data_IF_415400974475
#
_entry.id   IF_415400974475
#
_cell.length_a   1.000
_cell.length_b   1.000
_cell.length_c   1.000
_cell.angle_alpha   90.00
_cell.angle_beta   90.00
_cell.angle_gamma   90.00
#
_symmetry.space_group_name_H-M   'P 1'
#
loop_
_entity.id
_entity.type
_entity.pdbx_description
1 polymer ?
#
# COMPACT_ATOMS: atom_id res chain seq x y z
N UNK A 1 35.05 34.38 51.93
CA UNK A 1 35.32 33.79 51.38
C UNK A 1 36.63 34.18 49.82
N UNK A 2 37.92 34.29 50.48
CA UNK A 2 38.68 34.47 49.28
C UNK A 2 38.46 33.93 47.98
N UNK A 3 38.72 35.18 46.62
CA UNK A 3 38.20 34.35 45.45
C UNK A 3 39.13 32.83 44.98
N UNK A 4 40.21 32.78 45.62
CA UNK A 4 40.84 31.55 45.03
C UNK A 4 40.09 30.48 46.14
N UNK A 5 39.72 30.45 47.22
CA UNK A 5 39.11 29.52 47.68
C UNK A 5 37.81 29.29 47.32
N UNK A 6 37.03 29.93 46.46
CA UNK A 6 35.83 29.87 45.69
C UNK A 6 36.25 28.99 44.75
N UNK A 7 37.26 29.35 43.97
CA UNK A 7 37.74 28.83 42.34
C UNK A 7 38.35 27.60 42.74
N UNK A 8 39.04 26.98 44.15
CA UNK A 8 39.38 25.73 44.58
C UNK A 8 37.94 24.52 44.60
N UNK A 9 36.80 25.06 45.61
CA UNK A 9 35.76 24.86 45.73
C UNK A 9 35.10 24.26 44.00
N UNK A 10 35.38 25.17 43.53
CA UNK A 10 34.70 25.39 42.04
C UNK A 10 35.38 23.90 41.28
N UNK A 11 36.42 23.82 41.41
CA UNK A 11 37.15 22.90 40.59
C UNK A 11 37.34 21.54 41.23
N UNK A 12 36.99 21.51 42.38
CA UNK A 12 36.36 20.45 43.21
C UNK A 12 34.80 19.61 42.59
N UNK A 13 34.40 20.74 42.70
CA UNK A 13 32.99 20.70 42.10
C UNK A 13 33.30 19.32 40.96
N UNK A 14 33.60 20.41 39.81
CA UNK A 14 34.10 19.85 38.11
C UNK A 14 34.30 18.55 38.52
N UNK A 15 35.89 18.22 38.96
CA UNK A 15 36.27 17.23 39.31
C UNK A 15 35.51 15.55 39.63
N UNK A 16 35.00 16.43 40.58
CA UNK A 16 34.02 15.01 41.15
C UNK A 16 32.86 15.07 39.93
N UNK A 17 32.21 15.84 39.25
CA UNK A 17 31.04 15.62 38.13
C UNK A 17 31.85 14.91 36.69
N UNK A 18 32.87 15.29 36.78
CA UNK A 18 34.00 14.24 35.46
C UNK A 18 34.34 13.01 36.20
N UNK A 19 34.65 12.50 37.17
CA UNK A 19 34.48 11.20 37.61
C UNK A 19 33.45 10.63 37.68
N UNK A 20 32.46 11.01 38.18
CA UNK A 20 30.92 10.28 38.54
C UNK A 20 30.58 10.12 37.05
N UNK A 21 30.78 11.42 35.61
CA UNK A 21 30.09 10.97 34.78
C UNK A 21 31.18 10.39 33.75
N UNK A 22 32.45 10.26 33.49
CA UNK A 22 33.35 9.53 32.85
C UNK A 22 33.96 8.29 33.38
N UNK A 23 34.08 8.16 34.39
CA UNK A 23 34.96 7.33 34.99
C UNK A 23 34.31 6.16 35.69
N UNK A 24 33.18 6.54 36.91
CA UNK A 24 32.28 5.78 37.40
C UNK A 24 31.18 5.64 36.82
N UNK A 25 30.62 6.20 36.04
CA UNK A 25 29.27 6.21 35.09
C UNK A 25 28.33 5.94 36.13
N UNK A 26 28.55 6.70 36.92
CA UNK A 26 27.34 6.41 38.10
C UNK A 26 26.41 7.51 38.10
N UNK A 27 25.21 7.44 37.64
CA UNK A 27 24.05 8.03 37.29
C UNK A 27 22.98 9.18 38.61
N UNK A 28 23.47 8.12 39.96
CA UNK A 28 22.89 8.50 40.81
C UNK A 28 23.93 9.88 41.35
N UNK A 29 25.54 9.42 41.28
CA UNK A 29 26.43 10.63 41.62
C UNK A 29 26.16 12.00 41.03
N UNK A 30 25.85 11.60 39.36
CA UNK A 30 25.68 12.61 39.01
C UNK A 30 24.73 13.06 39.13
N UNK A 31 23.01 12.53 39.66
CA UNK A 31 22.00 13.29 39.94
C UNK A 31 22.34 14.25 41.06
N UNK A 32 22.92 14.13 42.10
CA UNK A 32 23.19 14.80 43.34
C UNK A 32 24.12 16.28 43.34
N UNK A 33 24.58 16.15 41.83
CA UNK A 33 26.02 17.37 41.12
C UNK A 33 25.02 18.11 40.60
N UNK A 34 24.00 17.69 40.00
CA UNK A 34 23.25 18.45 38.84
C UNK A 34 22.00 19.23 39.60
N UNK A 35 22.28 20.62 39.37
CA UNK A 35 20.95 21.54 40.12
C UNK A 35 19.37 21.36 39.34
N UNK A 36 18.67 21.94 39.62
CA UNK A 36 17.36 22.26 39.20
C UNK A 36 17.09 22.58 38.21
N UNK A 37 17.77 23.38 37.69
CA UNK A 37 18.33 24.27 36.28
C UNK A 37 18.85 23.80 35.61
N UNK A 38 19.40 22.69 35.65
CA UNK A 38 20.02 21.81 34.57
C UNK A 38 19.93 21.66 32.83
N UNK A 39 20.29 22.03 32.20
CA UNK A 39 19.96 22.30 30.81
C UNK A 39 21.19 21.66 29.88
N UNK A 40 20.90 21.21 28.65
CA UNK A 40 22.46 20.48 28.18
C UNK A 40 22.37 20.68 26.76
N UNK A 41 23.66 21.33 25.80
CA UNK A 41 23.55 21.21 24.31
C UNK A 41 25.12 20.21 24.32
N UNK A 42 24.27 18.89 23.68
CA UNK A 42 25.64 17.93 23.24
C UNK A 42 25.99 18.49 21.50
N UNK A 43 26.61 17.50 20.99
CA UNK A 43 27.51 17.05 19.87
C UNK A 43 26.29 16.54 18.94
N UNK A 44 25.30 15.94 19.00
CA UNK A 44 24.41 15.56 18.14
C UNK A 44 23.22 16.24 18.26
N UNK A 45 22.52 16.06 17.00
CA UNK A 45 21.24 17.23 16.52
C UNK A 45 19.91 16.43 17.80
N UNK A 46 19.96 15.54 18.72
CA UNK A 46 18.90 14.69 19.32
C UNK A 46 19.31 15.24 20.90
N UNK A 47 20.18 15.90 21.28
CA UNK A 47 20.80 16.23 22.78
C UNK A 47 20.40 17.56 23.42
N UNK A 48 19.25 17.79 23.25
CA UNK A 48 19.32 19.01 24.05
C UNK A 48 18.01 18.36 25.03
N UNK A 49 18.33 18.99 26.50
CA UNK A 49 17.64 19.01 27.59
C UNK A 49 17.23 20.49 27.98
N UNK A 50 16.01 20.42 27.99
CA UNK A 50 15.63 21.84 28.51
C UNK A 50 14.72 21.60 30.17
N UNK A 51 15.20 20.36 30.81
CA UNK A 51 14.56 20.06 32.03
C UNK A 51 15.39 18.76 32.67
N UNK A 52 15.28 18.84 34.16
CA UNK A 52 16.16 18.19 34.93
C UNK A 52 16.04 16.63 34.57
N UNK A 53 14.49 16.31 34.21
CA UNK A 53 14.44 14.95 34.15
C UNK A 53 14.83 14.60 32.72
N UNK A 54 14.92 15.59 31.51
CA UNK A 54 15.23 15.30 30.10
C UNK A 54 16.84 14.93 30.66
N UNK A 55 17.22 15.86 30.97
CA UNK A 55 18.97 15.96 31.16
C UNK A 55 19.29 14.35 32.08
N UNK A 56 18.81 13.80 32.82
CA UNK A 56 18.93 12.80 33.95
C UNK A 56 18.90 12.20 33.03
N UNK A 57 17.50 11.72 31.83
CA UNK A 57 17.27 10.52 30.61
C UNK A 57 18.43 10.26 29.73
N UNK A 58 19.35 11.61 29.33
CA UNK A 58 20.28 11.66 28.38
C UNK A 58 21.34 10.82 28.98
N UNK A 59 21.99 11.33 30.73
CA UNK A 59 22.76 10.82 30.83
C UNK A 59 22.60 9.28 31.29
N UNK A 60 21.62 8.76 31.70
CA UNK A 60 20.98 7.34 31.59
C UNK A 60 21.17 6.65 30.12
N UNK A 61 20.95 7.31 29.43
CA UNK A 61 20.88 6.85 27.75
C UNK A 61 22.51 6.64 27.82
N UNK A 62 23.20 7.83 27.69
CA UNK A 62 24.68 7.95 27.50
C UNK A 62 25.36 6.86 27.91
N UNK A 63 25.08 6.36 29.59
CA UNK A 63 25.90 5.35 30.03
C UNK A 63 25.08 3.91 30.02
N UNK A 64 24.21 3.67 29.62
CA UNK A 64 23.52 2.56 28.82
C UNK A 64 24.69 2.10 27.43
N UNK A 65 24.74 3.06 27.15
CA UNK A 65 25.49 2.77 25.80
C UNK A 65 26.60 2.78 25.56
N UNK A 66 27.17 3.96 27.00
CA UNK A 66 28.90 3.12 26.63
C UNK A 66 28.63 2.87 28.75
N UNK A 67 28.75 1.33 29.67
CA UNK A 67 29.03 1.00 30.12
C UNK A 67 30.22 1.33 31.09
N UNK A 68 31.19 0.79 29.87
CA UNK A 68 32.87 0.92 31.00
C UNK A 68 33.36 2.39 30.83
N UNK A 69 33.91 2.60 31.99
CA UNK A 69 35.19 3.64 32.44
C UNK A 69 35.89 3.53 31.10
N UNK A 70 35.13 5.57 30.79
CA UNK A 70 35.74 6.36 30.20
C UNK A 70 37.64 7.12 30.74
N UNK A 71 38.24 6.92 30.42
CA UNK A 71 39.67 7.26 30.53
C UNK A 71 39.30 8.95 29.61
N UNK A 72 40.18 9.76 30.61
CA UNK A 72 40.18 11.17 30.07
C UNK A 72 41.41 11.98 30.72
N UNK A 73 41.83 12.62 30.03
CA UNK A 73 43.26 13.56 30.38
C UNK A 73 42.61 14.99 30.20
N UNK A 74 42.82 16.01 31.00
CA UNK A 74 42.14 17.32 31.12
C UNK A 74 43.54 18.09 30.42
N UNK A 75 43.52 18.55 28.86
CA UNK A 75 44.44 19.36 28.69
C UNK A 75 44.59 20.64 28.89
N UNK A 76 43.43 21.43 28.92
CA UNK A 76 43.41 22.82 29.62
C UNK A 76 42.13 22.75 30.33
N UNK A 77 42.19 23.62 31.26
CA UNK A 77 41.12 24.54 32.16
C UNK A 77 41.03 25.74 32.04
N UNK A 78 39.80 25.99 32.29
CA UNK A 78 40.10 27.93 32.83
C UNK A 78 38.87 27.65 33.74
N UNK A 79 39.12 28.37 35.09
CA UNK A 79 38.17 28.53 35.80
C UNK A 79 37.80 30.17 36.25
N UNK A 80 36.48 30.59 35.92
CA UNK A 80 36.42 31.44 36.47
C UNK A 80 35.01 31.56 37.25
N UNK A 81 34.59 33.27 38.39
CA UNK A 81 33.47 32.78 39.07
C UNK A 81 33.19 34.50 38.60
N UNK A 82 32.54 35.17 37.47
CA UNK A 82 32.04 35.89 36.81
C UNK A 82 30.76 36.87 38.05
N UNK A 83 30.28 36.51 39.01
CA UNK A 83 29.59 36.55 39.99
C UNK A 83 29.31 35.95 41.56
N UNK A 84 28.90 35.97 42.32
CA UNK A 84 29.00 35.70 43.66
C UNK A 84 28.03 34.41 44.08
N UNK A 85 27.71 33.78 42.73
CA UNK A 85 26.75 32.83 42.95
C UNK A 85 26.82 32.11 41.93
N UNK A 86 27.41 32.61 40.21
CA UNK A 86 27.74 31.69 39.22
C UNK A 86 29.29 31.45 38.90
N UNK A 87 29.95 30.28 38.61
CA UNK A 87 30.82 29.93 38.64
C UNK A 87 30.94 29.18 36.78
N UNK A 88 31.90 29.31 36.24
CA UNK A 88 32.08 28.90 34.74
C UNK A 88 33.66 27.79 34.42
N UNK A 89 33.54 26.66 34.39
CA UNK A 89 34.50 26.04 33.78
C UNK A 89 35.01 25.86 32.31
N UNK A 90 35.35 26.08 31.90
CA UNK A 90 36.01 25.96 30.12
C UNK A 90 37.12 25.30 29.83
N UNK A 91 36.86 23.76 29.36
CA UNK A 91 37.76 22.87 29.45
C UNK A 91 38.75 22.30 27.99
N UNK A 92 39.33 21.48 27.73
CA UNK A 92 39.88 20.75 26.82
C UNK A 92 40.18 19.46 27.18
N UNK A 93 39.42 18.83 26.63
CA UNK A 93 40.12 16.85 27.16
C UNK A 93 40.32 15.88 26.32
N UNK A 94 40.80 15.22 26.52
CA UNK A 94 40.72 13.88 25.84
C UNK A 94 40.48 12.59 26.50
N UNK A 95 39.51 12.16 25.93
CA UNK A 95 38.81 10.81 25.93
C UNK A 95 39.32 9.36 25.34
N UNK A 96 39.52 8.20 26.21
CA UNK A 96 39.75 6.95 25.69
C UNK A 96 39.55 6.27 26.28
N UNK A 97 37.98 5.17 25.21
CA UNK A 97 37.04 4.29 25.79
C UNK A 97 36.98 3.05 24.87
N UNK A 98 36.54 2.23 25.00
CA UNK A 98 36.45 1.10 24.65
C UNK A 98 34.75 0.69 24.37
N UNK A 99 34.87 0.93 22.67
CA UNK A 99 33.61 0.68 22.15
C UNK A 99 33.30 -0.87 20.90
N UNK A 100 33.01 -1.85 21.40
CA UNK A 100 32.49 -3.23 20.22
C UNK A 100 33.87 -3.64 20.23
N UNK A 101 34.91 -3.59 21.09
CA UNK A 101 35.99 -4.30 20.97
C UNK A 101 36.83 -3.23 20.82
N UNK A 102 36.84 -2.10 19.91
CA UNK A 102 37.74 -1.63 19.09
C UNK A 102 38.12 0.04 20.57
N UNK A 103 39.53 0.12 20.61
CA UNK A 103 39.55 1.07 21.20
C UNK A 103 39.45 2.96 20.39
N UNK A 104 39.29 3.77 21.14
CA UNK A 104 38.49 4.89 20.68
C UNK A 104 39.24 5.82 21.33
N UNK A 105 39.45 6.48 20.74
CA UNK A 105 40.01 7.97 21.11
C UNK A 105 39.83 9.34 20.37
N UNK A 106 38.95 9.97 21.64
CA UNK A 106 38.58 11.35 21.23
C UNK A 106 39.32 12.74 21.27
N UNK A 107 39.99 13.32 20.96
CA UNK A 107 40.58 14.41 21.19
C UNK A 107 40.46 15.80 21.47
N UNK A 108 40.82 16.82 21.78
CA UNK A 108 40.13 18.30 21.81
C UNK A 108 39.05 18.52 22.40
N UNK A 109 38.15 17.34 22.98
CA UNK A 109 36.90 17.66 23.47
C UNK A 109 36.65 19.04 24.24
N UNK A 110 36.10 20.20 23.80
CA UNK A 110 36.02 21.17 24.51
C UNK A 110 34.56 21.21 25.38
N UNK A 111 34.62 21.44 26.62
CA UNK A 111 33.47 21.28 27.51
C UNK A 111 33.24 22.92 27.99
N UNK A 112 32.18 23.26 28.40
CA UNK A 112 31.93 24.97 28.97
C UNK A 112 30.43 24.48 29.40
N UNK A 113 31.25 25.11 31.03
CA UNK A 113 30.11 24.19 31.92
C UNK A 113 29.89 25.79 33.35
N UNK A 114 28.41 25.95 33.51
CA UNK A 114 28.07 26.91 34.51
C UNK A 114 27.44 26.49 35.75
N UNK A 115 27.69 26.28 36.68
CA UNK A 115 27.67 25.88 37.97
C UNK A 115 27.14 27.10 38.89
N UNK A 116 26.31 26.68 39.66
CA UNK A 116 25.37 27.65 40.60
C UNK A 116 25.65 27.69 42.03
N UNK A 117 26.14 28.42 42.76
CA UNK A 117 26.70 28.14 43.94
C UNK A 117 25.10 27.90 44.83
N UNK A 118 25.07 27.05 45.64
CA UNK A 118 23.98 26.74 46.78
C UNK A 118 24.79 27.46 48.19
N UNK A 119 23.83 27.27 49.37
CA UNK A 119 24.39 27.38 50.53
C UNK A 119 25.68 26.43 51.16
N UNK A 120 25.81 24.90 50.52
CA UNK A 120 27.00 23.92 51.53
C UNK A 120 28.08 24.00 49.68
N UNK A 121 27.56 23.55 48.64
CA UNK A 121 28.46 23.56 47.28
C UNK A 121 27.84 23.92 46.04
N UNK A 122 28.64 23.63 45.02
CA UNK A 122 28.36 24.51 43.72
C UNK A 122 27.34 22.93 43.19
N UNK A 123 26.33 23.44 42.10
CA UNK A 123 25.75 22.56 41.12
C UNK A 123 26.01 22.74 39.92
N UNK A 124 25.91 21.56 39.07
CA UNK A 124 25.95 21.65 37.57
C UNK A 124 24.26 22.20 37.02
N UNK A 125 24.43 23.48 36.46
CA UNK A 125 23.35 23.96 35.76
C UNK A 125 23.60 23.59 33.94
N UNK A 126 24.70 24.23 33.66
CA UNK A 126 24.32 23.92 32.32
C UNK A 126 25.80 23.22 31.80
N UNK A 127 25.57 22.22 30.77
CA UNK A 127 26.56 21.90 30.23
C UNK A 127 26.19 21.80 28.46
N UNK A 128 27.76 22.79 27.89
CA UNK A 128 27.60 22.30 26.42
C UNK A 128 28.77 21.79 25.63
N UNK A 129 29.13 21.14 25.04
CA UNK A 129 30.50 19.97 24.47
C UNK A 129 30.36 20.51 23.06
N UNK A 130 31.82 20.51 22.69
CA UNK A 130 31.80 20.88 20.91
C UNK A 130 33.46 19.79 20.92
N UNK A 131 33.47 20.38 19.36
CA UNK A 131 34.95 19.63 19.36
C UNK A 131 35.51 20.81 18.06
N UNK A 132 36.72 20.98 18.08
CA UNK A 132 37.29 22.18 17.38
C UNK A 132 37.30 21.70 15.58
N UNK A 133 36.89 22.05 14.94
CA UNK A 133 36.53 22.11 13.41
C UNK A 133 38.19 22.14 12.67
N UNK A 134 39.44 22.13 13.22
CA UNK A 134 40.21 23.37 12.89
C UNK A 134 41.90 22.29 13.11
N UNK A 135 41.96 21.40 13.99
CA UNK A 135 42.84 20.77 14.13
C UNK A 135 42.49 19.43 13.49
N UNK A 136 43.42 18.93 12.50
CA UNK A 136 43.56 17.26 12.43
C UNK A 136 44.77 16.72 12.33
N UNK A 137 44.77 16.13 13.10
CA UNK A 137 46.15 15.22 13.16
C UNK A 137 46.04 13.95 12.26
N UNK A 138 46.92 13.17 11.69
CA UNK A 138 46.75 11.96 11.13
C UNK A 138 45.74 10.66 11.67
N UNK A 139 46.15 10.67 13.14
CA UNK A 139 45.45 9.88 14.05
C UNK A 139 44.52 10.06 14.70
N UNK A 140 43.60 10.99 14.29
CA UNK A 140 42.26 11.54 14.42
C UNK A 140 40.74 11.15 13.65
N UNK A 141 40.53 9.49 14.00
CA UNK A 141 39.42 8.76 13.85
C UNK A 141 38.17 9.48 13.89
N UNK A 142 37.74 10.55 13.73
CA UNK A 142 35.82 10.90 14.20
C UNK A 142 34.91 11.35 13.12
N UNK A 143 33.99 10.41 13.17
CA UNK A 143 32.86 9.64 12.45
C UNK A 143 32.40 10.86 11.48
N UNK A 144 32.57 12.05 11.34
CA UNK A 144 31.75 13.06 10.60
C UNK A 144 31.62 12.53 9.03
N UNK A 145 32.73 12.27 8.29
CA UNK A 145 32.40 11.25 7.25
C UNK A 145 32.00 10.36 7.15
N UNK A 146 31.94 9.50 8.05
CA UNK A 146 31.33 7.77 7.90
C UNK A 146 29.71 8.82 8.24
N UNK A 147 29.40 9.46 8.90
CA UNK A 147 28.05 9.58 9.20
C UNK A 147 27.30 10.93 7.91
N UNK A 148 28.51 11.87 7.13
CA UNK A 148 27.78 12.41 6.17
C UNK A 148 27.43 11.56 5.51
N UNK A 149 28.52 10.59 4.96
CA UNK A 149 28.41 9.08 3.97
C UNK A 149 27.08 8.44 4.77
N UNK A 150 26.95 8.16 5.37
CA UNK A 150 25.82 7.58 6.02
C UNK A 150 24.39 8.17 5.70
N UNK A 151 24.23 9.28 6.26
CA UNK A 151 23.28 10.13 5.66
C UNK A 151 23.14 10.51 4.02
N UNK A 152 24.62 10.94 3.34
CA UNK A 152 24.33 10.69 2.37
C UNK A 152 23.27 9.28 1.43
N UNK A 153 23.91 8.06 2.24
CA UNK A 153 23.38 6.46 1.63
C UNK A 153 21.72 7.10 2.24
N UNK A 154 21.28 7.09 3.14
CA UNK A 154 20.11 7.35 3.82
C UNK A 154 19.13 8.15 3.24
N UNK A 155 19.57 9.47 2.98
CA UNK A 155 19.12 10.36 2.31
C UNK A 155 18.33 9.66 0.64
N UNK A 156 19.67 9.01 -0.26
CA UNK A 156 19.65 8.32 -1.26
C UNK A 156 18.20 7.48 -1.11
N UNK A 157 18.37 6.36 0.04
CA UNK A 157 17.51 5.33 0.52
C UNK A 157 16.03 5.84 0.31
N UNK A 158 15.51 7.28 1.45
CA UNK A 158 14.48 7.81 1.16
C UNK A 158 14.20 8.44 0.21
N UNK A 159 15.05 9.10 -1.00
CA UNK A 159 14.86 9.24 -1.89
C UNK A 159 13.98 8.08 -3.32
N UNK A 160 14.93 7.10 -2.87
CA UNK A 160 14.29 5.89 -3.72
C UNK A 160 13.05 5.06 -3.55
N UNK A 161 12.80 5.12 -1.98
CA UNK A 161 11.51 4.75 -1.61
C UNK A 161 10.72 5.46 -1.48
N UNK A 162 10.70 6.88 -1.57
CA UNK A 162 9.68 8.08 -2.03
C UNK A 162 9.64 7.91 -2.94
N UNK A 163 10.39 8.23 -4.29
CA UNK A 163 9.80 7.63 -5.75
C UNK A 163 9.67 6.79 -6.19
N UNK A 164 9.40 5.45 -5.00
CA UNK A 164 8.66 3.85 -5.46
C UNK A 164 7.45 4.23 -5.01
N UNK A 165 7.54 4.64 -3.66
CA UNK A 165 6.08 4.87 -3.15
C UNK A 165 5.07 5.71 -4.04
N UNK A 166 5.61 7.13 -4.47
CA UNK A 166 4.94 8.07 -5.01
C UNK A 166 4.58 7.35 -6.26
N UNK A 167 5.43 6.40 -7.44
CA UNK A 167 4.85 5.52 -8.59
C UNK A 167 3.98 4.44 -8.13
N UNK A 168 4.12 4.23 -7.27
CA UNK A 168 2.89 3.12 -6.74
C UNK A 168 1.46 3.69 -6.05
N UNK A 169 1.57 4.85 -5.72
CA UNK A 169 0.55 5.92 -5.80
C UNK A 169 -0.32 6.09 -7.23
N UNK A 170 0.74 6.73 -7.71
CA UNK A 170 0.25 6.82 -9.22
C UNK A 170 -0.38 5.85 -10.07
N UNK A 171 0.19 4.63 -9.75
CA UNK A 171 -0.35 3.39 -10.25
C UNK A 171 -1.43 2.98 -10.00
N UNK A 172 -1.87 3.13 -8.43
CA UNK A 172 -2.93 2.89 -7.75
C UNK A 172 -4.28 3.92 -7.60
N UNK A 173 -3.99 5.38 -8.53
CA UNK A 173 -4.05 6.18 -8.42
C UNK A 173 -5.50 5.72 -10.20
N UNK A 174 -4.25 5.56 -11.21
CA UNK A 174 -4.70 4.90 -12.48
C UNK A 174 -5.39 3.88 -11.97
N UNK A 175 -5.11 2.57 -11.49
CA UNK A 175 -6.25 1.53 -11.53
C UNK A 175 -7.58 2.20 -10.85
N UNK A 176 -7.83 2.71 -9.68
CA UNK A 176 -8.66 3.15 -9.12
C UNK A 176 -9.25 4.36 -10.00
N UNK A 177 -8.97 4.94 -11.06
CA UNK A 177 -10.02 5.53 -12.01
C UNK A 177 -10.36 4.53 -12.73
N UNK A 178 -10.12 3.94 -13.36
CA UNK A 178 -10.03 2.75 -14.29
C UNK A 178 -11.33 1.50 -13.95
N UNK A 179 -11.32 1.61 -12.31
CA UNK A 179 -12.25 1.09 -11.52
C UNK A 179 -13.67 1.62 -11.63
N UNK A 180 -13.58 2.64 -11.04
CA UNK A 180 -14.23 3.56 -11.06
C UNK A 180 -15.06 3.74 -12.38
N UNK A 181 -14.33 4.01 -13.66
CA UNK A 181 -15.00 4.11 -15.07
C UNK A 181 -15.73 2.80 -15.60
N UNK A 182 -15.43 1.90 -14.96
CA UNK A 182 -15.88 0.32 -15.55
C UNK A 182 -17.26 0.06 -14.32
N UNK A 183 -17.46 0.29 -13.16
CA UNK A 183 -18.52 0.64 -12.08
C UNK A 183 -19.34 1.66 -12.57
N UNK A 184 -18.86 2.75 -13.11
CA UNK A 184 -20.06 3.42 -13.84
C UNK A 184 -20.60 3.04 -15.41
N UNK A 185 -19.76 2.39 -15.98
CA UNK A 185 -19.91 1.59 -17.00
C UNK A 185 -20.98 0.86 -17.00
N UNK A 186 -20.91 -0.04 -15.78
CA UNK A 186 -21.88 -1.53 -15.54
C UNK A 186 -22.65 -0.58 -14.88
N UNK A 187 -22.97 0.52 -13.96
CA UNK A 187 -24.15 1.14 -13.18
C UNK A 187 -24.62 1.77 -14.89
N UNK A 188 -24.29 2.11 -15.62
CA UNK A 188 -24.67 3.08 -16.48
C UNK A 188 -25.90 1.87 -17.46
N UNK A 189 -25.09 0.57 -17.70
CA UNK A 189 -25.53 -0.38 -18.18
C UNK A 189 -26.86 -0.73 -17.56
N UNK A 190 -26.95 -1.64 -16.49
CA UNK A 190 -28.09 -1.55 -15.28
C UNK A 190 -29.04 -0.51 -15.38
N UNK A 191 -28.64 0.90 -15.52
CA UNK A 191 -29.77 2.05 -15.31
C UNK A 191 -29.96 1.98 -16.64
N UNK A 192 -29.96 1.82 -18.30
CA UNK A 192 -30.20 1.55 -19.08
C UNK A 192 -30.92 0.51 -19.26
N UNK A 193 -30.65 -1.28 -19.05
CA UNK A 193 -31.38 -2.24 -18.59
C UNK A 193 -32.68 -1.82 -18.00
N UNK A 194 -32.54 -0.83 -16.88
CA UNK A 194 -34.08 -0.62 -15.79
C UNK A 194 -34.58 0.46 -17.02
N UNK A 195 -34.26 1.33 -17.43
CA UNK A 195 -34.94 2.38 -18.24
C UNK A 195 -35.98 2.08 -19.63
N UNK A 196 -34.55 0.23 -20.03
CA UNK A 196 -35.79 0.32 -20.96
C UNK A 196 -37.16 -1.23 -20.48
N UNK A 197 -36.73 -1.16 -19.65
CA UNK A 197 -37.67 -2.26 -19.03
C UNK A 197 -39.08 -1.74 -18.08
N UNK A 198 -40.19 -1.46 -18.91
CA UNK A 198 -41.31 -1.20 -18.04
C UNK A 198 -41.92 -1.93 -17.27
N UNK A 199 -41.46 -1.47 -15.69
CA UNK A 199 -41.46 -1.87 -14.70
C UNK A 199 -43.39 -2.24 -14.32
N UNK A 200 -44.02 -2.72 -15.42
CA UNK A 200 -45.21 -2.71 -15.09
C UNK A 200 -45.98 -4.30 -14.52
N UNK A 201 -44.74 -5.01 -14.61
CA UNK A 201 -45.27 -6.77 -14.22
C UNK A 201 -44.28 -7.13 -13.07
N UNK A 202 -44.32 -7.90 -12.41
CA UNK A 202 -43.42 -8.75 -11.58
C UNK A 202 -42.48 -9.89 -12.07
N UNK A 203 -42.41 -9.89 -13.75
CA UNK A 203 -41.53 -10.71 -14.00
C UNK A 203 -40.88 -9.62 -14.80
N UNK A 204 -40.83 -8.81 -15.35
CA UNK A 204 -39.91 -7.30 -15.44
C UNK A 204 -39.15 -7.37 -14.28
N UNK A 205 -39.48 -7.33 -13.16
CA UNK A 205 -38.97 -7.13 -12.17
C UNK A 205 -37.48 -8.60 -11.92
N UNK A 206 -38.16 -9.23 -12.13
CA UNK A 206 -37.21 -10.61 -11.86
C UNK A 206 -35.85 -10.68 -12.74
N UNK A 207 -36.84 -10.43 -14.19
CA UNK A 207 -35.06 -10.32 -15.46
C UNK A 207 -34.34 -9.25 -15.03
N UNK A 208 -34.65 -8.38 -14.86
CA UNK A 208 -33.66 -6.82 -13.85
C UNK A 208 -32.95 -7.03 -13.17
N UNK A 209 -32.85 -8.74 -12.05
CA UNK A 209 -32.94 -8.98 -10.90
C UNK A 209 -31.47 -10.00 -11.72
N UNK A 210 -32.22 -10.45 -12.24
CA UNK A 210 -31.05 -11.76 -12.80
C UNK A 210 -29.83 -11.25 -13.82
N UNK A 211 -29.99 -10.21 -14.79
CA UNK A 211 -29.15 -9.88 -15.09
C UNK A 211 -28.12 -8.88 -14.40
N UNK A 212 -28.60 -7.76 -13.38
CA UNK A 212 -27.37 -7.62 -12.27
C UNK A 212 -26.87 -8.43 -11.46
N UNK A 213 -27.41 -9.83 -11.58
CA UNK A 213 -26.72 -11.04 -10.65
C UNK A 213 -25.82 -11.45 -11.93
N UNK A 214 -26.15 -11.59 -12.98
CA UNK A 214 -24.80 -12.02 -14.10
C UNK A 214 -23.59 -10.65 -14.07
N UNK A 215 -23.50 -9.33 -13.66
CA UNK A 215 -22.95 -8.48 -13.59
C UNK A 215 -21.94 -8.79 -12.75
N UNK A 216 -22.95 -8.84 -11.06
CA UNK A 216 -22.20 -9.52 -10.11
C UNK A 216 -21.17 -11.03 -10.04
N UNK A 217 -21.28 -11.68 -11.08
CA UNK A 217 -20.25 -12.79 -10.93
C UNK A 217 -19.38 -12.83 -11.87
N UNK A 218 -19.20 -11.43 -13.02
CA UNK A 218 -18.10 -11.21 -13.39
C UNK A 218 -17.27 -10.24 -12.46
N UNK A 219 -18.05 -9.83 -11.51
CA UNK A 219 -17.31 -8.29 -10.39
C UNK A 219 -16.55 -9.19 -9.53
N UNK A 220 -17.09 -10.49 -9.39
CA UNK A 220 -16.87 -11.34 -8.42
C UNK A 220 -15.46 -12.07 -8.56
N UNK A 221 -15.64 -12.73 -9.72
CA UNK A 221 -14.48 -13.20 -10.45
C UNK A 221 -12.99 -12.46 -10.84
N UNK A 222 -13.34 -11.22 -11.42
CA UNK A 222 -12.21 -9.89 -11.47
C UNK A 222 -11.54 -10.20 -10.10
N UNK A 223 -12.68 -9.56 -9.07
CA UNK A 223 -11.66 -9.80 -7.55
C UNK A 223 -11.06 -11.00 -6.93
N UNK A 224 -11.77 -11.92 -7.38
CA UNK A 224 -11.05 -12.96 -7.24
C UNK A 224 -9.39 -13.40 -7.94
N UNK A 225 -9.32 -12.92 -9.00
CA UNK A 225 -8.23 -12.49 -9.87
C UNK A 225 -6.90 -11.63 -9.82
N UNK A 226 -7.76 -10.70 -9.03
CA UNK A 226 -6.35 -9.84 -8.20
C UNK A 226 -6.68 -8.95 -9.83
N UNK A 227 -5.02 -8.48 -10.21
CA UNK A 227 -4.61 -7.03 -11.01
C UNK A 227 -4.70 -7.78 -12.14
N UNK A 228 -5.37 -9.03 -12.53
CA UNK A 228 -5.58 -9.76 -14.29
C UNK A 228 -7.49 -9.11 -14.32
N UNK A 229 -7.05 -8.35 -15.58
CA UNK A 229 -8.51 -8.00 -16.21
C UNK A 229 -8.75 -8.85 -17.13
N UNK A 230 -8.91 -10.60 -17.23
CA UNK A 230 -9.04 -11.73 -17.39
C UNK A 230 -9.73 -12.27 -17.07
N UNK A 231 -10.93 -12.83 -17.66
CA UNK A 231 -12.05 -13.94 -17.61
C UNK A 231 -12.08 -15.15 -17.80
N UNK A 232 -11.91 -16.45 -17.06
CA UNK A 232 -11.90 -17.45 -17.29
C UNK A 232 -13.57 -17.75 -17.79
N UNK A 233 -13.45 -17.99 -18.85
CA UNK A 233 -14.69 -17.90 -19.38
C UNK A 233 -15.72 -19.42 -19.38
N UNK A 234 -14.84 -20.45 -19.19
CA UNK A 234 -15.81 -21.78 -19.06
C UNK A 234 -16.11 -21.53 -18.09
N UNK A 235 -15.56 -21.15 -16.57
CA UNK A 235 -15.81 -21.11 -15.29
C UNK A 235 -17.18 -20.16 -15.08
N UNK A 236 -16.93 -19.16 -15.66
CA UNK A 236 -17.83 -18.13 -15.49
C UNK A 236 -18.60 -18.23 -16.03
N UNK A 237 -19.35 -18.47 -17.53
CA UNK A 237 -20.25 -19.19 -18.26
C UNK A 237 -20.58 -20.29 -17.30
N UNK A 238 -20.69 -21.31 -16.53
CA UNK A 238 -20.98 -22.36 -16.31
C UNK A 238 -21.48 -21.99 -14.52
N UNK A 239 -20.79 -21.03 -14.03
CA UNK A 239 -21.52 -20.54 -12.94
C UNK A 239 -22.78 -19.40 -13.01
N UNK A 240 -23.10 -18.62 -14.35
CA UNK A 240 -23.76 -18.03 -14.86
C UNK A 240 -24.86 -18.96 -14.87
N UNK A 241 -24.87 -20.18 -15.90
CA UNK A 241 -26.06 -21.09 -15.98
C UNK A 241 -26.67 -21.29 -15.21
N UNK A 242 -25.66 -22.18 -14.44
CA UNK A 242 -25.91 -22.53 -12.86
C UNK A 242 -27.21 -21.97 -12.13
N UNK A 243 -27.01 -20.47 -12.20
CA UNK A 243 -27.41 -19.11 -11.41
C UNK A 243 -28.70 -19.38 -12.17
N UNK A 244 -28.52 -18.82 -13.48
CA UNK A 244 -29.91 -18.82 -14.29
C UNK A 244 -31.27 -20.18 -13.42
N UNK A 245 -30.35 -20.87 -14.44
CA UNK A 245 -31.04 -22.22 -13.98
C UNK A 245 -31.73 -22.86 -12.84
N UNK A 246 -31.15 -22.64 -11.84
CA UNK A 246 -30.96 -23.15 -10.49
C UNK A 246 -32.27 -22.04 -9.63
N UNK A 247 -32.04 -20.76 -10.50
CA UNK A 247 -33.14 -19.51 -9.82
C UNK A 247 -34.81 -20.09 -10.69
N UNK A 248 -34.53 -19.79 -11.98
CA UNK A 248 -35.66 -19.79 -12.71
C UNK A 248 -36.53 -21.45 -13.54
N UNK A 249 -35.38 -22.55 -13.43
CA UNK A 249 -36.41 -23.38 -13.96
C UNK A 249 -37.28 -23.79 -12.88
N UNK A 250 -38.08 -24.42 -13.52
CA UNK A 250 -39.42 -25.08 -12.42
C UNK A 250 -39.39 -26.60 -13.19
N UNK A 251 -38.43 -27.54 -13.62
CA UNK A 251 -38.04 -28.64 -14.29
C UNK A 251 -36.56 -29.31 -14.21
N UNK A 252 -36.28 -30.00 -14.38
CA UNK A 252 -34.83 -30.50 -14.71
C UNK A 252 -34.51 -30.10 -16.09
N UNK A 253 -33.56 -29.37 -16.41
CA UNK A 253 -32.54 -28.82 -17.45
C UNK A 253 -30.99 -29.46 -17.63
N UNK A 254 -31.01 -30.00 -18.66
CA UNK A 254 -29.37 -30.30 -18.38
C UNK A 254 -28.35 -28.85 -19.21
N UNK A 255 -27.78 -28.87 -18.44
CA UNK A 255 -26.96 -27.71 -18.94
C UNK A 255 -25.29 -28.11 -19.04
N UNK A 256 -25.20 -27.99 -20.87
CA UNK A 256 -23.79 -28.55 -21.24
C UNK A 256 -22.80 -26.90 -21.86
N UNK A 257 -22.13 -27.31 -21.38
CA UNK A 257 -20.97 -25.81 -21.36
C UNK A 257 -19.50 -26.48 -22.22
N UNK A 258 -19.38 -26.29 -23.00
CA UNK A 258 -18.55 -26.75 -24.34
C UNK A 258 -17.97 -25.39 -24.56
N UNK A 259 -17.94 -24.40 -23.37
CA UNK A 259 -16.62 -23.56 -24.11
C UNK A 259 -15.28 -23.88 -23.91
N UNK A 260 -14.34 -23.30 -24.67
CA UNK A 260 -13.12 -23.89 -24.61
C UNK A 260 -12.50 -23.22 -23.75
N UNK A 261 -11.17 -23.75 -22.90
CA UNK A 261 -10.69 -22.89 -21.88
C UNK A 261 -10.22 -21.61 -22.53
N UNK A 262 -10.15 -20.78 -22.43
CA UNK A 262 -10.32 -19.13 -23.29
C UNK A 262 -10.23 -18.27 -21.94
N UNK A 263 -9.45 -17.00 -21.88
CA UNK A 263 -9.84 -15.82 -20.92
C UNK A 263 -9.65 -14.60 -22.41
N UNK A 264 -11.22 -14.02 -21.34
CA UNK A 264 -11.23 -12.83 -22.40
C UNK A 264 -11.00 -11.35 -21.43
N UNK A 265 -10.91 -10.38 -22.00
CA UNK A 265 -11.02 -9.27 -20.65
C UNK A 265 -12.70 -9.16 -20.43
N UNK A 266 -12.76 -8.39 -19.70
CA UNK A 266 -13.89 -8.26 -18.77
C UNK A 266 -14.89 -7.38 -19.39
N UNK A 267 -13.99 -6.31 -20.34
CA UNK A 267 -15.37 -5.15 -21.50
C UNK A 267 -15.68 -6.38 -22.16
N UNK A 268 -15.25 -7.40 -22.84
CA UNK A 268 -15.66 -8.54 -23.46
C UNK A 268 -16.98 -9.89 -22.61
N UNK A 269 -16.62 -10.25 -21.84
CA UNK A 269 -16.74 -11.15 -21.08
C UNK A 269 -18.31 -10.53 -20.18
N UNK A 270 -18.54 -9.79 -20.02
CA UNK A 270 -19.77 -8.39 -19.39
C UNK A 270 -20.37 -9.36 -20.52
N UNK A 271 -20.58 -8.00 -21.63
CA UNK A 271 -21.58 -7.94 -22.78
C UNK A 271 -22.12 -9.60 -23.18
N UNK A 272 -20.88 -10.38 -22.93
CA UNK A 272 -21.08 -12.34 -23.79
C UNK A 272 -22.19 -12.55 -22.65
N UNK A 273 -21.64 -12.30 -21.50
CA UNK A 273 -22.41 -13.06 -20.17
C UNK A 273 -24.01 -12.71 -20.45
N UNK A 274 -24.06 -11.02 -20.64
CA UNK A 274 -25.58 -11.15 -20.71
C UNK A 274 -26.21 -11.08 -22.00
N UNK A 275 -25.35 -11.58 -23.21
CA UNK A 275 -26.28 -11.96 -24.06
C UNK A 275 -26.28 -13.68 -23.98
N UNK A 276 -25.79 -14.45 -23.24
CA UNK A 276 -25.84 -15.60 -22.70
C UNK A 276 -26.91 -15.76 -21.84
N UNK A 277 -27.37 -15.14 -21.06
CA UNK A 277 -27.97 -14.87 -19.68
C UNK A 277 -29.33 -14.91 -20.42
N UNK A 278 -29.81 -14.05 -21.02
CA UNK A 278 -30.78 -13.24 -22.18
C UNK A 278 -31.26 -14.92 -22.42
N UNK A 279 -30.34 -14.95 -23.70
CA UNK A 279 -30.82 -16.66 -24.44
C UNK A 279 -31.08 -17.48 -23.43
N UNK A 280 -30.35 -17.74 -22.21
CA UNK A 280 -30.99 -19.12 -20.74
C UNK A 280 -32.31 -18.55 -20.85
N UNK A 281 -32.78 -17.44 -20.53
CA UNK A 281 -34.12 -16.43 -19.70
C UNK A 281 -34.88 -17.42 -21.04
N UNK A 282 -34.85 -16.51 -21.75
CA UNK A 282 -35.91 -16.75 -23.42
C UNK A 282 -35.89 -18.44 -23.08
N UNK A 283 -34.95 -19.50 -23.09
CA UNK A 283 -35.40 -20.53 -23.46
C UNK A 283 -35.91 -21.49 -22.00
N UNK A 284 -35.72 -20.92 -21.18
CA UNK A 284 -36.46 -21.19 -19.88
C UNK A 284 -38.04 -21.00 -19.77
N UNK A 285 -38.32 -18.98 -20.57
CA UNK A 285 -39.61 -19.30 -20.68
C UNK A 285 -40.73 -19.50 -21.90
N UNK A 286 -39.97 -19.95 -23.03
CA UNK A 286 -40.22 -20.37 -24.51
C UNK A 286 -40.28 -21.16 -24.93
N UNK A 287 -38.50 -21.95 -24.64
CA UNK A 287 -38.31 -23.26 -25.40
C UNK A 287 -38.53 -24.45 -25.12
N UNK A 288 -38.58 -24.34 -23.79
CA UNK A 288 -38.78 -25.83 -23.09
C UNK A 288 -40.59 -26.20 -22.85
N UNK A 289 -40.66 -27.28 -23.05
CA UNK A 289 -41.92 -27.90 -23.13
C UNK A 289 -42.31 -28.97 -22.55
N UNK A 290 -43.25 -29.36 -21.84
CA UNK A 290 -43.56 -30.92 -20.81
C UNK A 290 -43.26 -32.29 -21.61
N UNK A 291 -43.46 -32.22 -22.61
CA UNK A 291 -43.53 -33.37 -23.46
C UNK A 291 -41.87 -33.73 -24.26
N UNK A 292 -40.68 -33.05 -23.62
CA UNK A 292 -39.82 -33.43 -24.25
C UNK A 292 -38.37 -33.38 -23.43
N UNK A 293 -37.29 -34.08 -23.29
CA UNK A 293 -36.13 -33.63 -22.04
C UNK A 293 -35.38 -32.24 -22.56
N UNK A 294 -35.29 -31.37 -21.35
CA UNK A 294 -34.75 -30.13 -21.78
C UNK A 294 -33.58 -30.15 -21.65
N UNK A 295 -31.80 -29.50 -22.39
CA UNK A 295 -31.37 -29.26 -22.43
C UNK A 295 -31.19 -28.08 -23.27
N UNK A 296 -29.90 -27.28 -22.79
CA UNK A 296 -29.70 -26.39 -22.84
C UNK A 296 -27.64 -26.25 -23.46
N UNK A 297 -27.53 -26.25 -24.50
CA UNK A 297 -26.15 -25.90 -25.45
C UNK A 297 -25.49 -24.42 -25.38
N UNK A 298 -24.14 -24.68 -24.78
CA UNK A 298 -23.57 -23.04 -24.78
C UNK A 298 -21.91 -23.81 -25.52
N UNK A 299 -21.44 -23.32 -26.44
CA UNK A 299 -20.49 -23.48 -27.27
C UNK A 299 -19.31 -22.57 -27.83
N UNK A 300 -18.26 -22.09 -27.32
CA UNK A 300 -17.45 -21.25 -27.54
C UNK A 300 -16.00 -21.46 -27.99
N UNK A 301 -15.89 -21.05 -29.34
CA UNK A 301 -14.40 -21.90 -30.23
C UNK A 301 -13.75 -19.93 -30.62
N UNK A 302 -12.58 -20.56 -30.57
CA UNK A 302 -11.60 -19.49 -31.24
C UNK A 302 -11.89 -20.01 -32.83
N UNK A 303 -12.43 -18.99 -33.36
CA UNK A 303 -12.39 -18.64 -34.84
C UNK A 303 -11.27 -18.44 -35.63
N UNK A 304 -10.19 -19.39 -36.43
CA UNK A 304 -9.24 -19.17 -37.72
C UNK A 304 -7.94 -18.58 -36.85
N UNK A 305 -6.76 -18.41 -37.68
CA UNK A 305 -5.88 -17.86 -37.39
C UNK A 305 -6.07 -16.98 -37.01
N UNK A 306 -5.18 -16.24 -36.07
CA UNK A 306 -5.54 -14.49 -35.19
C UNK A 306 -4.52 -13.76 -36.30
N UNK A 307 -5.06 -12.32 -36.46
CA UNK A 307 -4.39 -10.78 -36.94
C UNK A 307 -3.79 -10.38 -36.20
N UNK A 308 -2.53 -10.16 -36.47
CA UNK A 308 -1.74 -9.50 -35.34
C UNK A 308 -1.92 -7.96 -35.37
N UNK A 309 -3.00 -7.08 -34.48
CA UNK A 309 -2.74 -5.91 -34.56
C UNK A 309 -2.31 -4.95 -32.94
N UNK A 310 -1.64 -3.89 -33.47
CA UNK A 310 -1.30 -3.37 -32.60
C UNK A 310 -0.19 -4.18 -31.62
N UNK A 311 0.35 -5.31 -32.02
CA UNK A 311 1.41 -5.93 -31.28
C UNK A 311 0.50 -6.83 -30.07
N UNK A 312 -0.79 -7.40 -30.74
CA UNK A 312 -1.45 -8.31 -30.02
C UNK A 312 -2.30 -9.31 -31.32
N UNK A 313 -2.37 -10.61 -30.61
CA UNK A 313 -2.85 -11.45 -31.28
C UNK A 313 -4.47 -11.57 -31.34
N UNK A 314 -4.86 -11.25 -32.14
CA UNK A 314 -6.43 -10.72 -31.91
C UNK A 314 -7.29 -11.94 -32.87
N UNK A 315 -7.84 -12.95 -32.48
CA UNK A 315 -8.36 -14.42 -32.56
C UNK A 315 -10.05 -13.73 -32.87
N UNK A 316 -10.66 -14.09 -33.93
CA UNK A 316 -11.82 -14.41 -33.97
C UNK A 316 -12.54 -15.38 -33.11
N UNK A 317 -13.71 -15.28 -32.22
CA UNK A 317 -14.14 -16.29 -31.79
C UNK A 317 -15.40 -16.68 -32.21
N UNK A 318 -16.11 -17.80 -31.95
CA UNK A 318 -17.37 -18.26 -32.09
C UNK A 318 -18.04 -19.02 -31.41
N UNK A 319 -19.23 -17.68 -30.28
CA UNK A 319 -20.14 -18.31 -29.23
C UNK A 319 -21.10 -18.97 -30.03
N UNK A 320 -21.49 -20.09 -29.88
CA UNK A 320 -22.92 -21.08 -30.27
C UNK A 320 -23.66 -21.03 -29.03
N UNK A 321 -24.99 -21.19 -29.42
CA UNK A 321 -26.33 -20.93 -27.73
C UNK A 321 -27.37 -21.77 -28.60
N UNK A 322 -27.70 -22.84 -28.52
CA UNK A 322 -28.66 -23.69 -28.79
C UNK A 322 -29.26 -24.50 -27.46
N UNK A 323 -31.19 -24.68 -27.73
CA UNK A 323 -31.45 -25.67 -26.38
C UNK A 323 -32.56 -26.49 -27.36
N UNK A 324 -33.02 -26.80 -26.52
CA UNK A 324 -34.12 -28.23 -26.83
C UNK A 324 -35.18 -27.54 -26.98
N UNK A 325 -35.54 -26.81 -27.43
CA UNK A 325 -37.02 -25.75 -27.93
C UNK A 325 -37.56 -25.98 -29.30
N UNK A 326 -38.57 -25.47 -29.50
CA UNK A 326 -39.09 -25.90 -30.72
C UNK A 326 -38.64 -24.47 -31.76
N UNK A 327 -38.41 -24.88 -33.32
CA UNK A 327 -37.79 -23.98 -34.16
C UNK A 327 -38.07 -22.54 -33.81
N UNK A 328 -37.08 -21.25 -34.20
CA UNK A 328 -37.70 -20.21 -33.51
C UNK A 328 -38.64 -19.35 -34.36
N UNK A 329 -39.86 -19.01 -34.11
CA UNK A 329 -40.89 -17.94 -34.65
C UNK A 329 -40.51 -17.79 -35.72
N UNK A 330 -41.42 -17.68 -37.30
CA UNK A 330 -41.11 -17.65 -38.26
C UNK A 330 -41.53 -15.88 -37.89
N UNK A 331 -42.33 -15.45 -37.46
CA UNK A 331 -42.87 -13.98 -37.37
C UNK A 331 -42.11 -13.11 -36.77
N UNK A 332 -40.93 -13.57 -35.83
CA UNK A 332 -39.69 -12.71 -34.90
C UNK A 332 -38.62 -12.20 -35.73
N UNK A 333 -38.17 -10.91 -36.25
CA UNK A 333 -37.48 -10.92 -36.37
C UNK A 333 -35.98 -10.37 -35.52
N UNK A 334 -34.94 -10.45 -35.69
CA UNK A 334 -33.69 -9.61 -34.76
C UNK A 334 -33.54 -9.03 -35.14
N UNK A 335 -33.81 -8.42 -36.79
CA UNK A 335 -33.54 -7.00 -37.14
C UNK A 335 -34.24 -6.09 -37.18
N UNK A 336 -35.91 -6.21 -36.43
CA UNK A 336 -36.29 -5.58 -35.70
C UNK A 336 -36.90 -5.42 -34.39
N UNK A 337 -36.38 -6.40 -33.43
CA UNK A 337 -35.88 -7.08 -32.21
C UNK A 337 -37.03 -6.17 -31.59
N UNK A 338 -38.27 -7.13 -31.47
CA UNK A 338 -39.90 -6.82 -31.08
C UNK A 338 -39.87 -7.18 -29.53
N UNK A 339 -38.85 -8.11 -28.55
CA UNK A 339 -38.81 -8.01 -27.20
C UNK A 339 -37.43 -6.97 -26.91
N UNK A 340 -37.86 -7.09 -25.64
CA UNK A 340 -36.45 -6.28 -25.12
C UNK A 340 -35.00 -7.32 -25.16
N UNK A 341 -35.56 -8.48 -24.92
CA UNK A 341 -34.21 -9.88 -24.60
C UNK A 341 -33.79 -9.86 -25.93
N UNK A 342 -34.23 -9.80 -26.86
CA UNK A 342 -33.89 -9.89 -28.10
C UNK A 342 -33.13 -8.69 -28.78
N UNK A 343 -33.82 -7.24 -28.27
CA UNK A 343 -33.07 -5.92 -28.56
C UNK A 343 -31.36 -6.10 -27.65
N UNK A 344 -31.46 -6.40 -26.30
CA UNK A 344 -30.54 -7.16 -25.43
C UNK A 344 -29.01 -7.49 -26.04
N UNK A 345 -29.74 -9.04 -26.71
CA UNK A 345 -28.83 -9.65 -27.06
C UNK A 345 -28.41 -9.57 -28.38
N UNK A 346 -28.45 -8.39 -29.69
CA UNK A 346 -28.41 -8.11 -30.11
C UNK A 346 -27.57 -6.64 -30.00
N UNK A 347 -27.69 -5.88 -28.85
CA UNK A 347 -26.87 -4.53 -28.80
C UNK A 347 -25.70 -5.51 -28.09
N UNK A 348 -25.93 -6.14 -27.30
CA UNK A 348 -24.19 -7.26 -26.39
C UNK A 348 -23.72 -7.42 -27.49
N UNK A 349 -23.98 -8.13 -29.02
CA UNK A 349 -23.33 -8.89 -29.94
C UNK A 349 -22.95 -7.88 -31.10
N UNK A 350 -22.85 -6.45 -30.98
CA UNK A 350 -22.19 -5.24 -31.50
C UNK A 350 -21.32 -4.95 -30.47
N UNK A 351 -21.47 -4.57 -29.14
CA UNK A 351 -20.97 -4.66 -28.03
C UNK A 351 -19.18 -4.99 -27.98
N UNK A 352 -19.65 -6.37 -28.58
CA UNK A 352 -18.30 -7.21 -28.83
C UNK A 352 -17.82 -7.02 -30.12
N UNK A 353 -18.15 -5.73 -30.74
CA UNK A 353 -17.61 -6.06 -32.34
C UNK A 353 -18.08 -7.10 -33.32
N UNK A 354 -18.72 -7.86 -32.81
CA UNK A 354 -19.24 -9.07 -33.77
C UNK A 354 -20.64 -8.89 -34.13
N UNK A 355 -20.91 -10.39 -34.78
CA UNK A 355 -22.05 -10.37 -35.88
C UNK A 355 -23.06 -11.22 -35.06
N UNK A 356 -24.02 -11.13 -34.75
CA UNK A 356 -24.83 -12.29 -34.60
C UNK A 356 -25.94 -12.60 -35.99
N UNK A 357 -25.89 -13.74 -35.65
CA UNK A 357 -26.92 -14.66 -36.76
C UNK A 357 -27.34 -15.50 -36.07
N UNK A 358 -28.97 -16.37 -36.60
CA UNK A 358 -29.89 -17.02 -35.99
C UNK A 358 -30.48 -17.96 -37.02
N UNK A 359 -29.89 -19.32 -36.57
CA UNK A 359 -30.43 -20.59 -37.10
C UNK A 359 -31.89 -20.71 -36.61
N UNK A 360 -33.22 -20.91 -37.64
CA UNK A 360 -34.36 -20.92 -36.57
C UNK A 360 -34.87 -22.43 -36.60
N UNK A 361 -34.91 -23.51 -37.39
CA UNK A 361 -34.74 -24.73 -37.76
C UNK A 361 -33.83 -25.69 -38.02
N UNK A 362 -33.60 -27.09 -37.03
CA UNK A 362 -34.99 -27.26 -36.59
C UNK A 362 -34.94 -26.88 -35.18
N UNK A 363 -33.74 -26.28 -34.98
CA UNK A 363 -34.31 -25.97 -33.24
C UNK A 363 -33.17 -24.61 -33.18
N UNK A 364 -33.47 -23.34 -32.26
CA UNK A 364 -33.18 -22.06 -32.67
C UNK A 364 -31.43 -22.35 -32.07
N UNK A 365 -30.78 -21.82 -32.78
CA UNK A 365 -29.20 -21.69 -32.62
C UNK A 365 -29.01 -20.10 -33.21
N UNK A 366 -28.23 -19.70 -32.07
CA UNK A 366 -27.90 -18.44 -31.93
C UNK A 366 -26.59 -18.31 -32.40
N UNK A 367 -25.52 -17.85 -33.11
CA UNK A 367 -24.05 -17.90 -33.72
C UNK A 367 -23.95 -16.47 -33.46
N UNK A 368 -23.06 -16.17 -32.44
CA UNK A 368 -22.09 -14.79 -32.73
C UNK A 368 -20.28 -14.95 -32.67
N UNK A 369 -20.00 -14.48 -33.92
CA UNK A 369 -18.95 -14.34 -34.54
C UNK A 369 -17.77 -12.51 -33.84
N UNK A 370 -17.07 -13.09 -33.16
CA UNK A 370 -16.58 -11.54 -32.34
C UNK A 370 -15.01 -11.79 -32.35
N UNK A 371 -14.10 -10.66 -32.77
CA UNK A 371 -12.89 -10.52 -32.00
C UNK A 371 -12.78 -10.64 -30.91
N UNK A 372 -11.52 -11.53 -30.14
CA UNK A 372 -11.32 -12.07 -29.07
C UNK A 372 -10.02 -11.84 -28.87
#
# INVERSE_FOLDING_TARGET
MNTDAKLQELRACWLRYLDAYLSQRNLEAISELVGPGIHGVGTALDELAFSREASLQLFQRDIAQAANPIAYTIRKEHLSIPSATVGLVVCELDLTTEMLGQQLKLNHMRMSLVFVRTRDDWLLEHIHVSFPAELHGPDESYPYKELEERAAILQREVTERTARLQHALAQKDILMRELHHRVKNNLSLVSSLIGLSDLNSADDVADIRHRIKAIGLVHDKLFQLGTADQVPLREYLQDLLQTVFGSLATRPIEIQNQAAEIELPSHLAIPLGLLVNELATNAIKYGFTDESPAWFLVQLEPAGPGEIRAGQDIRNAVLRVTNSGPPFPDGVSLETAESMGLRLVQAMAEQLGGQLELTRKPRPLFTVTFPA
#
